data_IF_480301208231
#
_entry.id   IF_480301208231
#
_cell.length_a   1.000
_cell.length_b   1.000
_cell.length_c   1.000
_cell.angle_alpha   90.00
_cell.angle_beta   90.00
_cell.angle_gamma   90.00
#
_symmetry.space_group_name_H-M   'P 1'
#
loop_
_entity.id
_entity.type
_entity.pdbx_description
1 polymer ?
#
# COMPACT_ATOMS: atom_id res chain seq x y z
N UNK A 1 1.15 -20.09 4.55
CA UNK A 1 2.18 -18.93 5.15
C UNK A 1 2.76 -19.94 5.57
N UNK A 2 3.15 -20.52 6.57
CA UNK A 2 4.54 -21.51 7.42
C UNK A 2 5.09 -22.04 6.70
N UNK A 3 4.66 -23.15 5.66
CA UNK A 3 5.26 -23.82 4.83
C UNK A 3 6.25 -23.23 3.86
N UNK A 4 5.65 -21.93 3.38
CA UNK A 4 6.41 -21.37 2.46
C UNK A 4 7.53 -20.43 3.12
N UNK A 5 7.41 -19.75 4.24
CA UNK A 5 8.23 -19.12 5.43
C UNK A 5 9.62 -20.67 5.22
N UNK A 6 9.29 -21.77 5.75
CA UNK A 6 10.01 -22.97 6.24
C UNK A 6 10.36 -23.32 5.08
N UNK A 7 10.71 -23.13 3.92
CA UNK A 7 10.99 -23.35 2.57
C UNK A 7 11.68 -22.19 1.76
N UNK A 8 11.62 -21.32 2.84
CA UNK A 8 12.70 -19.88 2.39
C UNK A 8 11.87 -19.60 0.81
N UNK A 9 10.55 -19.59 0.86
CA UNK A 9 9.92 -19.07 -0.45
C UNK A 9 9.26 -17.64 -0.11
N UNK A 10 8.98 -17.29 1.76
CA UNK A 10 8.75 -15.89 1.49
C UNK A 10 9.30 -15.53 3.24
N UNK A 11 9.34 -14.44 3.24
CA UNK A 11 10.14 -13.60 4.51
C UNK A 11 8.73 -12.61 5.09
N UNK A 12 8.48 -12.66 6.43
CA UNK A 12 7.71 -11.63 6.88
C UNK A 12 8.81 -10.69 7.53
N UNK A 13 8.37 -9.16 7.45
CA UNK A 13 9.15 -8.31 7.94
C UNK A 13 7.89 -7.83 8.92
N UNK A 14 8.00 -7.54 10.22
CA UNK A 14 7.72 -6.73 11.09
C UNK A 14 7.92 -5.59 11.14
N UNK A 15 7.46 -4.45 10.09
CA UNK A 15 8.26 -3.28 10.41
C UNK A 15 7.31 -2.47 11.48
N UNK A 16 7.85 -2.06 12.62
CA UNK A 16 7.24 -1.60 14.18
C UNK A 16 8.18 0.04 14.04
N UNK A 17 7.34 0.79 13.28
CA UNK A 17 7.52 2.03 13.55
C UNK A 17 8.56 2.53 14.91
N UNK A 18 7.99 2.36 16.12
CA UNK A 18 8.33 2.14 17.54
C UNK A 18 9.90 1.55 18.08
N UNK A 19 10.09 0.02 17.55
CA UNK A 19 10.72 -0.54 17.74
C UNK A 19 11.92 -0.42 16.71
N UNK A 20 11.93 0.30 15.52
CA UNK A 20 13.04 1.15 14.76
C UNK A 20 13.31 2.71 15.53
N UNK A 21 12.61 3.15 16.11
CA UNK A 21 12.97 4.22 16.86
C UNK A 21 14.04 3.95 17.67
N UNK A 22 14.08 2.74 18.33
CA UNK A 22 15.58 2.55 18.99
C UNK A 22 16.40 2.10 19.29
N UNK A 23 16.69 1.70 17.65
CA UNK A 23 17.92 1.91 16.68
C UNK A 23 18.71 2.84 16.09
N UNK A 24 18.22 3.88 16.62
CA UNK A 24 18.56 5.14 16.26
C UNK A 24 19.27 5.59 17.42
N UNK A 25 20.80 5.41 17.37
CA UNK A 25 21.65 5.80 18.38
C UNK A 25 21.11 7.86 18.30
N UNK A 26 20.91 7.98 19.68
CA UNK A 26 20.74 9.67 20.04
C UNK A 26 22.66 10.04 19.49
N UNK A 27 22.87 10.80 18.63
CA UNK A 27 23.94 11.53 18.75
C UNK A 27 23.21 12.97 18.50
N UNK A 28 22.92 13.47 19.81
CA UNK A 28 22.92 14.70 19.78
C UNK A 28 23.48 15.72 19.73
N UNK A 29 23.68 16.55 18.42
CA UNK A 29 23.81 18.21 18.84
C UNK A 29 22.48 18.67 18.24
N UNK A 30 22.20 19.70 19.49
CA UNK A 30 20.63 20.91 18.74
C UNK A 30 21.18 21.64 18.00
N UNK A 31 20.64 21.45 16.56
CA UNK A 31 19.51 22.27 15.99
C UNK A 31 18.85 22.11 14.67
N UNK A 32 19.16 20.29 14.54
CA UNK A 32 18.75 19.96 13.40
C UNK A 32 17.30 18.87 13.41
N UNK A 33 17.19 18.90 15.23
CA UNK A 33 15.79 17.72 15.13
C UNK A 33 14.47 17.26 14.98
N UNK A 34 14.42 18.20 13.53
CA UNK A 34 12.94 17.86 12.99
C UNK A 34 12.73 17.35 11.78
N UNK A 35 14.16 16.79 10.95
CA UNK A 35 14.05 16.36 9.70
C UNK A 35 14.26 14.59 9.68
N UNK A 36 15.41 14.25 10.34
CA UNK A 36 15.93 13.43 10.62
C UNK A 36 15.38 11.60 10.67
N UNK A 37 14.86 11.39 12.19
CA UNK A 37 13.89 10.64 12.57
C UNK A 37 13.65 9.78 11.41
N UNK A 38 12.47 10.02 10.48
CA UNK A 38 11.46 9.45 9.35
C UNK A 38 12.47 9.03 8.40
N UNK A 39 13.35 9.81 7.86
CA UNK A 39 14.59 9.44 6.71
C UNK A 39 15.15 7.94 7.23
N UNK A 40 16.13 8.22 8.34
CA UNK A 40 16.80 6.88 9.32
C UNK A 40 15.71 5.80 9.45
N UNK A 41 14.27 5.76 9.80
CA UNK A 41 13.46 4.76 9.72
C UNK A 41 13.54 3.91 8.00
N UNK A 42 13.64 5.09 7.24
CA UNK A 42 13.05 4.58 5.81
C UNK A 42 14.97 4.01 5.26
N UNK A 43 15.96 4.28 5.56
CA UNK A 43 16.90 3.96 5.43
C UNK A 43 16.90 2.51 6.04
N UNK A 44 17.04 2.42 6.99
CA UNK A 44 17.01 1.41 7.83
C UNK A 44 15.75 -0.10 7.51
N UNK A 45 14.84 0.57 7.28
CA UNK A 45 14.03 -0.85 6.79
C UNK A 45 14.61 -0.98 5.12
N UNK A 46 14.89 0.14 4.25
CA UNK A 46 15.62 -0.40 3.04
C UNK A 46 16.45 -1.06 3.29
N UNK A 47 17.86 -1.32 3.85
CA UNK A 47 18.82 -1.84 4.06
C UNK A 47 18.23 -3.35 4.37
N UNK A 48 17.03 -3.12 5.41
CA UNK A 48 16.70 -4.76 5.57
C UNK A 48 15.87 -5.24 4.48
N UNK A 49 14.80 -4.58 3.99
CA UNK A 49 14.41 -5.43 2.69
C UNK A 49 15.04 -6.09 1.83
N UNK A 50 16.11 -4.92 1.39
CA UNK A 50 17.22 -5.26 0.16
C UNK A 50 18.52 -6.49 0.70
N UNK A 51 18.78 -6.94 2.21
CA UNK A 51 18.99 -7.86 2.37
C UNK A 51 17.82 -9.24 2.38
N UNK A 52 16.76 -9.32 2.67
CA UNK A 52 16.27 -10.21 2.90
C UNK A 52 15.68 -10.58 0.81
N UNK A 53 15.80 -9.54 0.17
CA UNK A 53 15.24 -9.62 -0.95
C UNK A 53 16.19 -10.60 -2.14
N UNK A 54 18.01 -10.42 -1.41
CA UNK A 54 18.96 -11.00 -1.68
C UNK A 54 18.90 -12.74 -1.15
N UNK A 55 18.60 -12.89 0.11
CA UNK A 55 18.81 -13.94 0.98
C UNK A 55 17.67 -14.92 0.03
N UNK A 56 16.97 -14.90 -0.39
CA UNK A 56 15.61 -15.15 -1.06
C UNK A 56 15.26 -14.94 -2.06
N UNK A 57 16.23 -14.30 -2.74
CA UNK A 57 16.21 -14.13 -3.94
C UNK A 57 14.84 -13.62 -4.45
N UNK A 58 14.46 -12.74 -3.94
CA UNK A 58 13.06 -12.28 -4.17
C UNK A 58 12.86 -12.24 -5.20
N UNK A 59 10.76 -12.39 -5.91
CA UNK A 59 10.75 -11.91 -7.02
C UNK A 59 9.74 -11.07 -6.57
N UNK A 60 8.80 -10.54 -5.69
CA UNK A 60 8.04 -9.86 -5.29
C UNK A 60 7.78 -9.30 -3.86
N UNK A 61 7.47 -8.11 -3.34
CA UNK A 61 7.54 -7.61 -2.04
C UNK A 61 6.16 -7.45 -2.24
N UNK A 62 6.00 -7.29 -0.63
CA UNK A 62 4.20 -6.57 -0.11
C UNK A 62 4.34 -5.81 1.06
N UNK A 63 4.40 -4.42 0.64
CA UNK A 63 4.47 -3.67 1.91
C UNK A 63 3.04 -3.37 2.84
N UNK A 64 2.86 -3.68 4.19
CA UNK A 64 1.01 -3.42 4.55
C UNK A 64 1.59 -3.07 5.91
N UNK A 65 1.74 -1.75 6.23
CA UNK A 65 1.00 -0.67 5.18
C UNK A 65 2.13 0.38 4.71
N UNK A 66 2.02 1.80 4.10
CA UNK A 66 2.77 2.40 4.18
C UNK A 66 1.89 3.61 5.26
N UNK A 67 0.73 3.52 5.42
CA UNK A 67 -0.14 4.51 5.96
C UNK A 67 0.38 5.15 7.17
N UNK A 68 1.29 4.62 8.29
CA UNK A 68 1.73 4.96 9.61
C UNK A 68 2.88 6.26 8.87
N UNK A 69 3.40 6.23 7.50
CA UNK A 69 4.95 7.12 7.04
C UNK A 69 3.74 8.99 6.66
N UNK A 70 2.76 8.35 6.29
CA UNK A 70 1.46 9.73 6.14
C UNK A 70 1.43 10.05 7.28
N UNK A 71 1.16 9.62 8.43
CA UNK A 71 0.97 10.16 10.09
C UNK A 71 1.93 10.86 10.65
N UNK A 72 2.36 11.90 9.66
CA UNK A 72 3.42 13.22 10.35
C UNK A 72 2.59 14.35 10.44
N UNK A 73 3.40 15.30 11.85
CA UNK A 73 2.87 16.42 11.72
C UNK A 73 3.50 17.44 10.41
N UNK A 74 4.72 17.27 9.73
CA UNK A 74 5.45 17.82 8.71
C UNK A 74 4.38 16.76 7.46
N UNK A 75 3.63 17.74 6.72
CA UNK A 75 3.48 16.68 5.39
C UNK A 75 3.93 17.16 4.38
N UNK A 76 5.29 17.99 4.61
CA UNK A 76 6.40 18.08 3.70
C UNK A 76 7.21 16.90 3.77
N UNK A 77 7.95 16.90 4.82
CA UNK A 77 8.60 15.44 5.08
C UNK A 77 8.10 13.80 5.12
N UNK A 78 7.09 13.58 5.23
CA UNK A 78 6.19 12.31 5.17
C UNK A 78 6.12 12.34 3.54
N UNK A 79 6.02 13.70 2.62
CA UNK A 79 6.05 13.12 1.19
C UNK A 79 7.84 12.39 0.88
N UNK A 80 8.61 12.81 0.86
CA UNK A 80 9.50 13.02 0.42
C UNK A 80 10.17 11.57 1.42
N UNK A 81 9.83 11.24 2.54
CA UNK A 81 9.99 9.73 3.07
C UNK A 81 9.30 8.90 2.34
N UNK A 82 7.96 8.97 2.01
CA UNK A 82 7.54 7.81 0.89
C UNK A 82 8.07 8.17 -0.30
N UNK A 83 8.56 8.88 -1.07
CA UNK A 83 9.17 9.21 -1.95
C UNK A 83 10.37 8.14 -2.00
N UNK A 84 11.51 8.29 -0.79
CA UNK A 84 12.29 7.65 -0.79
C UNK A 84 11.94 6.06 -0.60
N UNK A 85 11.07 6.00 -0.10
CA UNK A 85 10.68 4.24 0.41
C UNK A 85 10.68 3.81 -0.95
N UNK A 86 9.62 4.18 -1.67
CA UNK A 86 9.15 4.04 -3.65
C UNK A 86 10.60 3.87 -4.04
N UNK A 87 11.24 4.75 -4.09
CA UNK A 87 12.84 4.31 -5.17
C UNK A 87 13.81 3.34 -4.77
N UNK A 88 13.89 3.11 -3.62
CA UNK A 88 14.45 2.36 -3.13
C UNK A 88 14.20 1.05 -3.48
N UNK A 89 12.99 0.64 -2.94
CA UNK A 89 11.93 -0.40 -4.09
C UNK A 89 12.11 -0.58 -5.38
N UNK A 90 11.79 0.64 -5.95
CA UNK A 90 12.09 0.40 -7.52
C UNK A 90 13.54 -0.23 -7.92
N UNK A 91 14.56 -0.33 -6.90
CA UNK A 91 15.97 -0.58 -7.41
C UNK A 91 16.23 -2.10 -7.34
N UNK A 92 15.11 -2.57 -6.32
CA UNK A 92 15.31 -4.03 -6.19
C UNK A 92 14.98 -4.97 -7.19
N UNK A 93 14.68 -4.69 -8.45
CA UNK A 93 13.78 -5.58 -9.42
C UNK A 93 13.13 -6.85 -8.93
N UNK A 94 12.13 -5.98 -8.29
CA UNK A 94 10.92 -6.84 -7.93
C UNK A 94 9.55 -6.34 -7.75
N UNK A 95 8.23 -6.43 -8.30
CA UNK A 95 7.28 -6.26 -8.33
C UNK A 95 6.71 -6.09 -6.60
N UNK A 96 6.32 -4.75 -7.03
CA UNK A 96 6.21 -4.12 -5.12
C UNK A 96 5.29 -3.85 -5.54
N UNK A 97 4.17 -4.01 -4.30
CA UNK A 97 2.82 -3.95 -3.80
C UNK A 97 2.88 -3.03 -2.72
N UNK A 98 1.87 -2.15 -2.66
CA UNK A 98 2.02 -1.32 -1.54
C UNK A 98 0.63 -1.04 -1.42
N UNK A 99 0.32 -1.23 0.38
CA UNK A 99 -0.93 -0.70 0.86
C UNK A 99 -1.31 0.61 1.10
N UNK A 100 -2.14 1.37 1.40
CA UNK A 100 -2.17 2.66 1.74
C UNK A 100 -3.64 2.98 1.93
N UNK A 101 -3.71 3.85 3.39
CA UNK A 101 -5.20 3.91 3.63
C UNK A 101 -5.68 5.42 2.91
N UNK A 102 -6.74 5.83 2.75
CA UNK A 102 -7.24 6.85 2.05
C UNK A 102 -8.25 7.42 3.17
N UNK A 103 -7.96 8.64 3.78
CA UNK A 103 -8.45 9.15 4.83
C UNK A 103 -9.40 9.61 4.13
N UNK A 104 -10.45 9.32 5.32
CA UNK A 104 -12.16 9.66 4.57
C UNK A 104 -12.64 11.56 4.94
N UNK A 105 -11.67 12.19 5.02
CA UNK A 105 -11.72 13.89 5.30
C UNK A 105 -11.20 14.17 4.23
N UNK A 106 -10.46 13.24 2.97
CA UNK A 106 -10.04 14.43 1.79
C UNK A 106 -11.02 13.40 0.69
N UNK A 107 -12.04 13.49 0.80
CA UNK A 107 -13.00 13.00 -0.03
C UNK A 107 -13.33 14.17 -1.03
N UNK A 108 -12.38 15.18 -1.27
CA UNK A 108 -12.52 16.20 -2.38
C UNK A 108 -11.31 15.51 -3.51
N UNK A 109 -12.09 15.20 -4.66
CA UNK A 109 -11.87 14.28 -5.71
C UNK A 109 -10.53 14.29 -6.27
N UNK A 110 -9.56 15.96 -5.77
CA UNK A 110 -8.31 16.57 -6.48
C UNK A 110 -7.25 16.28 -5.45
N UNK A 111 -7.02 15.55 -4.59
CA UNK A 111 -5.95 15.52 -3.90
C UNK A 111 -5.02 14.13 -4.44
N UNK A 112 -4.44 13.99 -5.53
CA UNK A 112 -3.16 12.57 -5.73
C UNK A 112 -2.62 12.38 -4.59
N UNK A 113 -2.59 11.25 -3.69
CA UNK A 113 -1.06 11.24 -2.87
C UNK A 113 -0.33 10.87 -3.82
N UNK A 114 1.17 11.23 -2.77
CA UNK A 114 2.15 10.59 -3.38
C UNK A 114 2.53 9.11 -3.79
N UNK A 115 2.22 8.52 -3.37
CA UNK A 115 2.60 6.89 -3.81
C UNK A 115 1.64 6.83 -4.98
N UNK A 116 -0.12 7.38 -4.97
CA UNK A 116 -0.72 7.26 -6.46
C UNK A 116 -0.05 7.84 -7.53
N UNK A 117 0.66 9.05 -7.06
CA UNK A 117 1.20 9.58 -8.36
C UNK A 117 2.62 8.64 -8.77
N UNK A 118 3.53 8.14 -7.68
CA UNK A 118 4.69 7.71 -8.28
C UNK A 118 4.31 6.26 -8.81
N UNK A 119 3.28 5.11 -8.36
CA UNK A 119 2.74 3.87 -8.13
C UNK A 119 2.65 3.72 -9.72
N UNK A 120 3.49 2.88 -10.45
CA UNK A 120 2.91 2.89 -12.23
C UNK A 120 1.60 2.24 -12.18
N UNK A 121 0.91 0.86 -11.26
CA UNK A 121 -0.85 0.50 -11.08
C UNK A 121 -1.32 1.12 -9.84
N UNK A 122 -2.55 1.41 -10.10
CA UNK A 122 -3.44 2.22 -8.67
C UNK A 122 -4.49 1.86 -8.56
N UNK A 123 -4.51 0.41 -7.64
CA UNK A 123 -6.31 0.18 -7.41
C UNK A 123 -6.48 0.32 -6.34
N UNK A 124 -7.57 0.96 -6.36
CA UNK A 124 -8.47 1.59 -5.19
C UNK A 124 -9.69 0.69 -4.80
N UNK A 125 -10.15 0.61 -3.52
CA UNK A 125 -10.84 -0.65 -3.01
C UNK A 125 -11.53 0.56 -1.99
N UNK A 126 -13.27 0.47 -2.72
CA UNK A 126 -13.86 1.10 -1.91
C UNK A 126 -14.96 0.52 -1.35
N UNK A 127 -15.50 1.28 -0.32
CA UNK A 127 -16.94 0.97 0.43
C UNK A 127 -18.00 2.32 0.93
N UNK A 128 -19.03 1.34 -0.44
CA UNK A 128 -20.22 2.09 -0.36
C UNK A 128 -20.89 1.90 1.01
N UNK A 129 -21.94 2.81 1.65
CA UNK A 129 -23.17 2.21 2.55
C UNK A 129 -24.28 2.80 1.80
N UNK A 130 -25.61 1.84 1.56
CA UNK A 130 -26.52 2.41 0.92
C UNK A 130 -27.99 1.69 1.66
N UNK A 131 -28.75 2.20 2.21
CA UNK A 131 -29.81 1.71 2.99
C UNK A 131 -29.49 0.20 3.75
N UNK A 132 -28.58 0.52 4.74
CA UNK A 132 -28.09 -0.66 5.73
C UNK A 132 -27.48 -1.10 5.03
N UNK A 133 -26.88 -1.41 3.90
CA UNK A 133 -26.06 -2.57 3.47
C UNK A 133 -24.63 -2.16 2.40
N UNK A 134 -23.62 -2.77 2.94
CA UNK A 134 -22.38 -2.85 2.98
C UNK A 134 -21.45 -3.12 1.35
N UNK A 135 -21.69 -2.16 -0.30
CA UNK A 135 -21.44 -2.92 -0.88
C UNK A 135 -19.83 -2.11 -1.35
N UNK A 136 -19.23 -3.78 -1.42
CA UNK A 136 -17.82 -3.47 -1.87
C UNK A 136 -17.60 -3.18 -3.33
N UNK A 137 -16.26 -2.75 -3.69
CA UNK A 137 -15.69 -2.28 -5.24
C UNK A 137 -14.67 -2.14 -5.41
N UNK A 138 -14.13 -2.86 -6.00
CA UNK A 138 -12.56 -2.36 -6.49
C UNK A 138 -12.32 -1.59 -8.59
N UNK A 139 -11.47 -0.57 -7.97
CA UNK A 139 -11.34 -0.29 -9.72
C UNK A 139 -9.88 -0.24 -9.74
N UNK A 140 -9.22 -0.10 -10.91
CA UNK A 140 -7.81 0.42 -11.63
C UNK A 140 -7.98 2.29 -11.75
N UNK A 141 -7.64 2.65 -11.40
CA UNK A 141 -7.44 4.02 -11.48
C UNK A 141 -6.51 4.21 -12.38
N UNK A 142 -5.86 3.77 -12.20
CA UNK A 142 -4.70 3.60 -13.20
C UNK A 142 -3.72 2.60 -13.53
N UNK A 143 -3.10 2.29 -14.99
CA UNK A 143 -2.14 1.35 -15.52
C UNK A 143 -1.14 1.84 -16.48
N UNK A 144 -0.10 2.05 -16.15
CA UNK A 144 1.15 2.37 -17.11
C UNK A 144 0.99 1.34 -18.18
N UNK A 145 1.34 1.91 -19.15
CA UNK A 145 1.89 0.62 -20.36
C UNK A 145 0.79 -0.55 -20.47
N UNK A 146 -0.14 -0.37 -20.45
CA UNK A 146 -1.69 -1.19 -20.68
C UNK A 146 -2.86 -1.22 -20.75
N UNK A 147 -3.93 -1.46 -20.85
CA UNK A 147 -4.86 -1.83 -21.10
C UNK A 147 -5.50 -2.35 -19.30
N UNK A 148 -6.58 -1.96 -19.51
CA UNK A 148 -7.63 -2.13 -17.68
C UNK A 148 -8.60 -2.02 -18.04
N UNK A 149 -9.42 -2.70 -16.66
CA UNK A 149 -10.78 -2.15 -16.71
C UNK A 149 -11.23 -1.15 -16.32
N UNK A 150 -12.21 -0.16 -16.89
CA UNK A 150 -12.32 1.18 -16.16
C UNK A 150 -13.83 1.52 -15.26
N UNK A 151 -14.42 0.65 -15.05
CA UNK A 151 -15.60 -0.02 -14.18
C UNK A 151 -15.14 -0.10 -12.99
N UNK A 152 -16.02 0.04 -11.93
CA UNK A 152 -15.75 -0.03 -10.83
C UNK A 152 -16.33 -1.97 -10.39
N UNK A 153 -15.57 -2.77 -10.25
CA UNK A 153 -16.01 -4.03 -10.36
C UNK A 153 -16.65 -4.33 -8.87
N UNK A 154 -17.81 -4.92 -8.51
CA UNK A 154 -18.08 -5.48 -7.31
C UNK A 154 -17.00 -6.60 -6.71
N UNK A 155 -16.74 -6.88 -5.54
CA UNK A 155 -16.02 -7.82 -4.35
C UNK A 155 -17.00 -8.46 -3.56
N UNK A 156 -16.49 -9.29 -3.23
CA UNK A 156 -16.00 -10.07 -1.87
C UNK A 156 -15.26 -11.00 -1.51
N UNK A 157 -14.85 -10.80 -0.51
CA UNK A 157 -14.11 -11.57 0.58
C UNK A 157 -14.59 -13.08 1.21
N UNK A 158 -14.72 -14.20 0.69
CA UNK A 158 -15.26 -15.11 0.84
C UNK A 158 -13.92 -16.26 1.52
N UNK A 159 -14.47 -17.30 2.28
CA UNK A 159 -13.85 -18.38 2.87
C UNK A 159 -12.42 -19.07 1.86
N UNK A 160 -12.74 -18.61 0.62
CA UNK A 160 -12.23 -18.40 -0.51
C UNK A 160 -11.16 -18.12 -1.13
N UNK A 161 -10.85 -16.72 -0.69
CA UNK A 161 -10.39 -14.93 -0.86
C UNK A 161 -11.09 -13.84 -1.43
N UNK A 162 -10.42 -13.48 -1.73
CA UNK A 162 -11.38 -12.24 -2.75
C UNK A 162 -11.50 -12.70 -3.84
N UNK A 163 -12.92 -12.68 -4.36
CA UNK A 163 -13.80 -12.35 -6.03
C UNK A 163 -14.27 -11.34 -6.23
N UNK A 164 -13.72 -11.12 -7.13
CA UNK A 164 -14.20 -10.01 -8.10
C UNK A 164 -15.36 -10.34 -9.41
N UNK A 165 -16.36 -9.44 -9.36
CA UNK A 165 -17.35 -10.02 -10.22
C UNK A 165 -17.40 -9.35 -11.47
N UNK A 166 -16.15 -9.75 -12.09
CA UNK A 166 -16.10 -8.90 -13.90
C UNK A 166 -17.45 -9.29 -14.65
N UNK A 167 -18.33 -9.24 -14.60
CA UNK A 167 -19.23 -9.02 -15.68
C UNK A 167 -20.41 -7.49 -14.90
N UNK A 168 -20.50 -7.76 -13.43
CA UNK A 168 -21.28 -6.13 -12.55
C UNK A 168 -20.89 -5.76 -12.76
N UNK A 169 -21.56 -3.99 -12.51
CA UNK A 169 -20.62 -3.21 -12.03
C UNK A 169 -21.12 -2.45 -10.45
N UNK A 170 -20.59 -1.44 -10.45
CA UNK A 170 -21.45 -0.37 -9.32
C UNK A 170 -21.69 1.03 -9.53
N UNK A 171 -23.02 1.06 -9.55
CA UNK A 171 -23.43 2.61 -9.99
C UNK A 171 -23.86 3.13 -8.94
N UNK A 172 -24.07 4.41 -8.70
CA UNK A 172 -24.30 4.92 -7.00
C UNK A 172 -24.33 4.37 -5.52
N UNK A 173 -23.48 3.06 -5.76
CA UNK A 173 -23.43 2.13 -4.13
C UNK A 173 -24.19 1.22 -4.70
N UNK A 174 -25.01 0.69 -5.43
CA UNK A 174 -25.72 -0.54 -6.03
C UNK A 174 -24.95 -1.19 -7.15
N UNK A 175 -25.12 -2.40 -6.94
CA UNK A 175 -24.85 -3.68 -8.11
C UNK A 175 -25.63 -3.86 -9.26
N UNK A 176 -24.77 -3.55 -9.96
CA UNK A 176 -25.85 -3.84 -11.32
C UNK A 176 -25.20 -4.61 -12.15
N UNK A 177 -25.90 -5.93 -12.95
CA UNK A 177 -25.26 -6.49 -13.97
C UNK A 177 -26.26 -7.54 -13.82
N UNK A 178 -25.42 -9.03 -14.62
CA UNK A 178 -26.57 -10.00 -15.00
C UNK A 178 -26.39 -11.01 -13.77
N UNK A 179 -26.96 -11.04 -12.77
CA UNK A 179 -27.05 -11.42 -11.77
C UNK A 179 -27.25 -13.34 -12.08
N UNK A 180 -26.65 -14.29 -11.06
CA UNK A 180 -26.81 -15.30 -10.82
C UNK A 180 -26.09 -14.66 -9.59
N UNK A 181 -27.85 -14.82 -8.42
CA UNK A 181 -27.24 -15.01 -6.92
C UNK A 181 -27.24 -16.54 -6.29
N UNK A 182 -26.03 -16.98 -6.20
CA UNK A 182 -25.51 -18.22 -5.57
C UNK A 182 -26.46 -18.13 -3.85
#
# INVERSE_FOLDING_TARGET
>A
IERLIKENKMRVIHADPIAYAHYIPDRGNGDDMHLDTGSKIVETLSKHIERYVGDIEAKRIFIDSITSLKISQDQIQARFTIMELIKNLENLDCTTMLSSEINSGALTYESFSVEEYLSEVVIRMHTFRMYGNRTRAIEILKMRGGKHDDMLRPYAILDTGLVVYQRETVIDGEVVGAVKMI
#
